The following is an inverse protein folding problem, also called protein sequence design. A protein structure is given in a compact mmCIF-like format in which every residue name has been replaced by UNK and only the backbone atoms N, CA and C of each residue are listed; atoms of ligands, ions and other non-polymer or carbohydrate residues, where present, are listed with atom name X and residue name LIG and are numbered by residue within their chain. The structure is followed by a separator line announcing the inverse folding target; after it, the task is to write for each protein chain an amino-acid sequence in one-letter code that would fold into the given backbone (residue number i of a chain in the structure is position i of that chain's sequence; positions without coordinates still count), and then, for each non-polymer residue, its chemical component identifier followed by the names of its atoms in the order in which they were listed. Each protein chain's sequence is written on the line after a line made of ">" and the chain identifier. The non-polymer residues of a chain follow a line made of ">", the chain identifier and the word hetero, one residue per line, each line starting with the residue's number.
data_IF_982657125852
#
_entry.id   IF_982657125852
#
_cell.length_a   1.000
_cell.length_b   1.000
_cell.length_c   1.000
_cell.angle_alpha   90.00
_cell.angle_beta   90.00
_cell.angle_gamma   90.00
#
_symmetry.space_group_name_H-M   'P 1'
#
loop_
_entity.id
_entity.type
_entity.pdbx_description
1 polymer ?
#
# COMPACT_ATOMS: atom_id res chain seq x y z
N UNK A 1 35.61 44.03 -2.56
CA UNK A 1 34.42 44.69 -2.01
C UNK A 1 33.63 43.74 -0.89
N UNK A 2 33.54 44.47 0.54
CA UNK A 2 33.80 43.78 1.39
C UNK A 2 32.70 42.16 1.86
N UNK A 3 33.68 41.40 2.79
CA UNK A 3 32.71 41.02 3.07
C UNK A 3 31.64 41.22 4.46
N UNK A 4 30.84 40.49 4.38
CA UNK A 4 29.96 41.11 5.27
C UNK A 4 29.91 39.23 6.25
N UNK A 5 30.70 39.57 7.21
CA UNK A 5 31.05 38.64 8.60
C UNK A 5 30.02 39.28 9.57
N UNK A 6 28.67 39.00 9.60
CA UNK A 6 27.60 39.39 10.46
C UNK A 6 27.49 38.08 11.65
N UNK A 7 28.31 38.90 12.51
CA UNK A 7 28.79 38.32 14.12
C UNK A 7 27.56 38.77 14.50
N UNK A 8 26.46 38.00 14.92
CA UNK A 8 25.47 38.37 16.21
C UNK A 8 25.90 37.82 17.32
N UNK A 9 26.46 38.40 18.36
CA UNK A 9 26.44 38.08 19.75
C UNK A 9 25.31 37.84 20.43
N UNK A 10 25.59 36.39 20.92
CA UNK A 10 24.37 35.87 21.37
C UNK A 10 24.85 35.98 22.78
N UNK A 11 23.93 37.14 23.31
CA UNK A 11 23.68 37.18 24.66
C UNK A 11 22.70 36.23 25.04
N UNK A 12 23.68 35.92 26.88
CA UNK A 12 22.77 35.11 27.16
C UNK A 12 21.67 35.05 27.67
N UNK A 13 20.44 34.05 27.48
CA UNK A 13 19.51 33.72 28.72
C UNK A 13 18.87 32.28 28.31
N UNK A 14 18.99 31.54 29.94
CA UNK A 14 18.56 30.18 29.98
C UNK A 14 17.02 30.22 29.39
N UNK A 15 16.70 29.37 28.22
CA UNK A 15 15.77 28.31 27.90
C UNK A 15 16.23 27.39 27.80
N UNK A 16 15.35 26.27 28.75
CA UNK A 16 15.41 24.62 28.51
C UNK A 16 14.81 24.09 27.26
N UNK A 17 16.11 24.06 26.30
CA UNK A 17 15.61 23.78 25.29
C UNK A 17 15.08 21.97 25.15
N UNK A 18 14.23 21.55 24.99
CA UNK A 18 13.53 20.35 25.27
C UNK A 18 14.44 19.17 24.61
N UNK A 19 14.88 18.17 25.30
CA UNK A 19 15.62 16.62 25.36
C UNK A 19 15.18 16.38 23.77
N UNK A 20 14.12 16.69 22.63
CA UNK A 20 14.24 15.84 21.34
C UNK A 20 14.98 16.71 20.36
N UNK A 21 16.09 17.57 20.69
CA UNK A 21 17.22 17.68 19.53
C UNK A 21 18.17 17.07 19.79
N UNK A 22 18.33 15.50 20.57
CA UNK A 22 19.27 14.89 20.85
C UNK A 22 18.91 13.82 19.75
N UNK A 23 17.53 13.62 19.33
CA UNK A 23 16.65 12.54 18.71
C UNK A 23 16.97 12.75 17.35
N UNK A 24 17.32 14.29 16.64
CA UNK A 24 17.27 14.61 15.74
C UNK A 24 18.40 13.79 15.09
N UNK A 25 19.14 13.57 14.32
CA UNK A 25 21.00 12.65 13.44
C UNK A 25 21.42 13.98 13.47
N UNK A 26 22.28 14.34 13.99
CA UNK A 26 23.39 14.96 14.09
C UNK A 26 23.90 15.15 13.20
N UNK A 27 24.58 15.93 12.42
CA UNK A 27 25.52 16.24 10.97
C UNK A 27 24.70 16.89 9.57
N UNK A 28 25.59 17.70 9.86
CA UNK A 28 25.22 18.65 7.82
C UNK A 28 25.52 17.29 6.79
N UNK A 29 25.55 16.59 6.99
CA UNK A 29 25.65 15.19 6.09
C UNK A 29 24.52 14.36 5.89
N UNK A 30 23.14 15.02 6.93
CA UNK A 30 22.01 14.27 6.77
C UNK A 30 20.82 14.88 5.85
N UNK A 31 21.09 16.90 5.66
CA UNK A 31 20.59 17.37 4.88
C UNK A 31 20.89 17.13 3.45
N UNK A 32 22.16 17.21 3.33
CA UNK A 32 22.61 16.92 1.99
C UNK A 32 22.37 15.62 1.15
N UNK A 33 22.12 15.12 2.25
CA UNK A 33 22.18 13.00 2.11
C UNK A 33 20.45 13.04 1.36
N UNK A 34 19.83 13.57 2.47
CA UNK A 34 17.83 13.64 2.38
C UNK A 34 18.06 14.78 1.19
N UNK A 35 18.25 16.13 0.35
CA UNK A 35 18.09 16.49 -0.51
C UNK A 35 18.60 15.57 -1.86
N UNK A 36 19.90 15.06 -1.48
CA UNK A 36 20.37 14.06 -2.68
C UNK A 36 19.27 12.66 -3.21
N UNK A 37 18.71 11.77 -1.70
CA UNK A 37 17.93 11.23 -1.40
C UNK A 37 16.39 11.51 -1.67
N UNK A 38 15.67 12.97 -2.23
CA UNK A 38 14.79 12.76 -2.55
C UNK A 38 14.97 13.26 -4.18
N UNK A 39 16.26 14.34 -4.36
CA UNK A 39 16.24 14.16 -6.44
C UNK A 39 16.57 12.78 -6.51
N UNK A 40 16.94 12.02 -5.98
CA UNK A 40 17.14 10.56 -6.95
C UNK A 40 15.98 9.60 -6.24
N UNK A 41 14.65 9.53 -4.94
CA UNK A 41 14.05 9.17 -5.07
C UNK A 41 12.78 9.53 -5.93
N UNK A 42 12.71 11.14 -6.16
CA UNK A 42 11.95 11.50 -7.11
C UNK A 42 11.87 10.84 -8.90
N UNK A 43 13.54 10.26 -8.95
CA UNK A 43 13.65 9.64 -9.76
C UNK A 43 13.56 8.07 -10.16
N UNK A 44 13.10 8.07 -9.17
CA UNK A 44 11.98 6.16 -8.88
C UNK A 44 11.23 6.95 -9.31
N UNK A 45 10.79 5.82 -10.38
CA UNK A 45 9.26 5.76 -10.47
C UNK A 45 8.01 4.91 -9.44
N UNK A 46 7.75 6.17 -8.95
CA UNK A 46 7.25 5.97 -7.47
C UNK A 46 5.45 6.27 -7.39
N UNK A 47 5.35 5.83 -9.28
CA UNK A 47 4.38 5.24 -9.58
C UNK A 47 3.90 4.55 -10.81
N UNK A 48 5.27 3.23 -10.88
CA UNK A 48 5.77 2.28 -11.50
C UNK A 48 4.08 1.97 -12.52
N UNK A 49 2.91 2.45 -13.25
CA UNK A 49 2.48 1.92 -14.17
C UNK A 49 3.41 1.41 -15.36
N UNK A 50 2.94 0.53 -15.75
CA UNK A 50 3.53 -0.34 -17.14
C UNK A 50 3.13 0.33 -18.54
N UNK A 51 3.48 1.49 -18.86
CA UNK A 51 2.75 1.44 -19.90
C UNK A 51 3.23 0.16 -21.94
N UNK A 52 4.33 -0.37 -21.73
CA UNK A 52 4.42 -1.02 -22.44
C UNK A 52 5.13 -2.38 -22.07
N UNK A 53 4.71 -3.65 -22.11
CA UNK A 53 4.34 -3.80 -23.29
C UNK A 53 2.51 -4.04 -22.78
N UNK A 54 1.69 -3.97 -23.71
CA UNK A 54 -0.12 -4.13 -23.79
C UNK A 54 -0.16 -5.01 -23.83
N UNK A 55 -0.54 -5.85 -22.41
CA UNK A 55 -0.89 -6.91 -22.14
C UNK A 55 -2.28 -7.28 -22.27
N UNK A 56 -3.22 -7.95 -22.06
CA UNK A 56 -4.75 -8.03 -22.15
C UNK A 56 -5.07 -7.42 -20.67
N UNK A 57 -4.27 -7.59 -19.62
CA UNK A 57 -4.72 -6.88 -18.25
C UNK A 57 -4.68 -5.53 -18.77
N UNK A 58 -3.98 -4.99 -19.59
CA UNK A 58 -4.42 -3.16 -19.62
C UNK A 58 -5.48 -2.89 -20.41
N UNK A 59 -5.84 -3.79 -21.13
CA UNK A 59 -7.25 -3.50 -21.82
C UNK A 59 -8.42 -3.52 -20.93
N UNK A 60 -8.27 -4.38 -20.05
CA UNK A 60 -9.36 -4.27 -18.91
C UNK A 60 -9.56 -3.34 -18.24
N UNK A 61 -11.18 -3.20 -17.94
CA UNK A 61 -11.92 -1.62 -17.25
C UNK A 61 -11.33 -2.14 -15.95
N UNK A 62 -10.80 -0.80 -15.18
CA UNK A 62 -10.28 -0.83 -14.13
C UNK A 62 -11.52 -0.81 -12.99
N UNK A 63 -12.81 -0.73 -13.41
CA UNK A 63 -13.74 -1.42 -12.58
C UNK A 63 -13.60 -2.92 -11.81
N UNK A 64 -13.09 -3.64 -13.29
CA UNK A 64 -13.62 -5.19 -13.09
C UNK A 64 -12.26 -5.09 -12.40
N UNK A 65 -10.60 -4.73 -12.40
CA UNK A 65 -9.56 -4.47 -11.72
C UNK A 65 -9.90 -4.59 -10.30
N UNK A 66 -10.73 -3.46 -10.05
CA UNK A 66 -11.08 -3.16 -8.62
C UNK A 66 -12.01 -3.84 -7.76
N UNK A 67 -12.92 -4.53 -8.89
CA UNK A 67 -13.65 -5.36 -7.87
C UNK A 67 -13.19 -6.86 -8.08
N UNK A 68 -12.09 -7.00 -8.86
CA UNK A 68 -11.06 -7.98 -8.68
C UNK A 68 -10.22 -8.44 -7.61
N UNK A 69 -10.14 -6.97 -7.16
CA UNK A 69 -9.12 -6.93 -6.30
C UNK A 69 -9.40 -6.84 -4.91
N UNK A 70 -10.96 -6.47 -4.83
CA UNK A 70 -11.48 -6.74 -3.42
C UNK A 70 -12.62 -8.17 -3.43
N UNK A 71 -12.51 -8.89 -4.92
CA UNK A 71 -12.74 -10.52 -4.48
C UNK A 71 -11.62 -11.02 -3.68
N UNK A 72 -10.32 -10.59 -4.26
CA UNK A 72 -8.97 -11.58 -3.79
C UNK A 72 -8.65 -11.21 -2.45
N UNK A 73 -9.35 -10.17 -1.80
CA UNK A 73 -8.95 -10.01 -0.30
C UNK A 73 -9.88 -10.79 0.10
N UNK A 74 -11.34 -10.92 0.08
CA UNK A 74 -12.40 -11.41 0.83
C UNK A 74 -12.42 -12.65 0.41
N UNK A 75 -12.31 -13.54 -0.59
CA UNK A 75 -12.59 -14.97 -1.16
C UNK A 75 -11.39 -15.86 0.01
N UNK A 76 -9.79 -15.19 -0.35
CA UNK A 76 -8.93 -16.48 0.64
C UNK A 76 -9.01 -16.47 1.89
N UNK A 77 -9.93 -15.43 2.76
CA UNK A 77 -9.85 -15.73 3.84
C UNK A 77 -11.42 -16.33 4.39
N UNK A 78 -12.06 -17.27 3.57
CA UNK A 78 -13.26 -18.07 3.82
C UNK A 78 -12.90 -19.73 3.11
N UNK A 79 -12.02 -19.39 2.06
CA UNK A 79 -11.98 -20.58 1.23
C UNK A 79 -10.67 -21.51 2.42
N UNK A 80 -10.94 -22.86 1.64
CA UNK A 80 -9.78 -23.68 2.46
C UNK A 80 -8.67 -23.44 1.83
N UNK A 81 -7.91 -24.46 2.53
CA UNK A 81 -6.17 -24.19 1.98
C UNK A 81 -6.26 -24.93 0.57
N UNK A 82 -6.87 -25.62 0.30
CA UNK A 82 -6.62 -26.24 -1.60
C UNK A 82 -6.62 -25.16 -2.51
N UNK A 83 -7.84 -24.61 -2.08
CA UNK A 83 -8.43 -23.36 -2.90
C UNK A 83 -7.22 -22.17 -2.91
N UNK A 84 -6.94 -21.80 -1.56
CA UNK A 84 -5.73 -20.75 -1.90
C UNK A 84 -4.92 -21.25 -2.15
N UNK A 85 -4.30 -22.12 -2.11
CA UNK A 85 -3.10 -22.68 -2.66
C UNK A 85 -3.21 -22.37 -4.69
N UNK A 86 -4.51 -22.92 -4.78
CA UNK A 86 -5.12 -22.86 -6.08
C UNK A 86 -5.13 -20.92 -6.87
N UNK A 87 -5.38 -20.23 -5.65
CA UNK A 87 -5.54 -19.21 -6.03
C UNK A 87 -3.99 -18.25 -6.35
N UNK A 88 -3.09 -18.65 -5.62
CA UNK A 88 -1.37 -18.37 -5.02
C UNK A 88 -1.07 -18.89 -6.95
N UNK A 89 -1.23 -19.84 -7.01
CA UNK A 89 -0.18 -20.35 -8.22
C UNK A 89 -1.27 -19.48 -9.29
N UNK A 90 -3.13 -19.38 -9.13
CA UNK A 90 -3.08 -19.00 -10.45
C UNK A 90 -2.69 -17.18 -10.42
N UNK A 91 -2.47 -16.41 -9.34
CA UNK A 91 -2.22 -15.11 -9.38
C UNK A 91 -0.69 -15.19 -9.59
N UNK A 92 -0.08 -15.90 -9.55
CA UNK A 92 1.66 -16.48 -9.70
C UNK A 92 1.72 -16.15 -11.38
N UNK A 93 1.22 -17.40 -11.75
CA UNK A 93 0.81 -17.54 -13.25
C UNK A 93 0.55 -16.31 -13.69
N UNK A 94 -0.81 -15.40 -13.50
CA UNK A 94 -0.86 -14.45 -14.49
C UNK A 94 -0.39 -13.41 -14.74
N UNK A 95 0.55 -13.55 -12.97
CA UNK A 95 2.08 -12.30 -13.06
C UNK A 95 3.07 -13.14 -14.46
N UNK A 96 3.38 -14.10 -13.92
CA UNK A 96 4.10 -14.30 -14.85
C UNK A 96 4.34 -13.89 -16.44
N UNK A 97 2.72 -14.37 -16.88
CA UNK A 97 2.23 -13.98 -18.30
C UNK A 97 1.97 -12.75 -18.92
N UNK A 98 1.86 -11.83 -17.73
CA UNK A 98 1.05 -10.42 -17.98
C UNK A 98 2.13 -9.48 -17.89
N UNK A 99 3.31 -9.77 -17.09
CA UNK A 99 4.14 -8.69 -16.71
C UNK A 99 5.90 -9.38 -17.42
N UNK A 100 6.79 -8.32 -17.78
CA UNK A 100 7.54 -8.00 -18.12
C UNK A 100 8.40 -8.62 -16.97
N UNK A 101 9.52 -9.98 -17.87
CA UNK A 101 10.14 -10.80 -16.42
C UNK A 101 11.04 -10.00 -15.73
N UNK A 102 11.75 -8.87 -15.88
CA UNK A 102 12.55 -7.97 -14.80
C UNK A 102 11.86 -7.57 -14.29
N UNK A 103 10.57 -7.11 -14.02
CA UNK A 103 9.44 -6.98 -12.79
C UNK A 103 9.34 -7.76 -12.38
N UNK A 104 8.51 -8.89 -12.89
CA UNK A 104 7.59 -9.89 -12.08
C UNK A 104 8.75 -10.92 -11.47
N UNK A 105 9.65 -10.76 -11.09
CA UNK A 105 10.97 -11.75 -10.84
C UNK A 105 11.03 -10.95 -9.76
N UNK A 106 11.25 -9.80 -9.86
CA UNK A 106 11.71 -8.97 -8.59
C UNK A 106 10.55 -8.65 -7.32
N UNK A 107 9.11 -8.74 -8.02
CA UNK A 107 8.01 -8.67 -7.06
C UNK A 107 7.81 -9.70 -6.42
N UNK A 108 7.54 -11.29 -7.40
CA UNK A 108 7.17 -12.15 -6.78
C UNK A 108 8.55 -12.66 -5.67
N UNK A 109 9.67 -12.84 -6.18
CA UNK A 109 10.87 -13.03 -5.07
C UNK A 109 10.65 -12.12 -4.10
N UNK A 110 10.44 -10.87 -4.05
CA UNK A 110 10.29 -9.94 -2.65
C UNK A 110 8.82 -10.15 -1.68
N UNK A 111 7.78 -10.47 -2.40
CA UNK A 111 6.71 -11.24 -1.76
C UNK A 111 6.79 -12.52 -1.67
N UNK A 112 7.49 -13.26 -2.27
CA UNK A 112 7.72 -15.07 -1.53
C UNK A 112 8.74 -14.77 -0.56
N UNK A 113 9.55 -14.53 -0.43
CA UNK A 113 10.04 -13.94 0.81
C UNK A 113 9.92 -13.66 1.64
N UNK A 114 9.31 -12.32 1.90
CA UNK A 114 8.20 -11.86 3.29
C UNK A 114 7.17 -13.49 3.91
N UNK A 115 6.38 -13.57 2.53
CA UNK A 115 5.75 -15.03 2.98
C UNK A 115 6.06 -16.13 3.45
N UNK A 116 7.57 -16.38 2.97
CA UNK A 116 8.42 -17.52 3.69
C UNK A 116 8.87 -17.42 5.03
N UNK A 117 8.99 -15.94 4.94
CA UNK A 117 9.81 -15.54 7.14
C UNK A 117 7.87 -15.01 7.79
N UNK A 118 7.29 -15.03 6.93
CA UNK A 118 5.70 -15.29 7.94
C UNK A 118 5.50 -16.28 8.51
N UNK A 119 5.54 -17.25 7.27
CA UNK A 119 5.42 -18.98 7.31
C UNK A 119 5.97 -19.49 8.48
N UNK A 120 7.65 -18.77 8.10
CA UNK A 120 8.22 -19.88 9.38
C UNK A 120 7.81 -19.26 10.62
N UNK A 121 7.64 -17.86 10.56
CA UNK A 121 7.07 -16.99 12.23
C UNK A 121 5.77 -17.59 12.61
N UNK A 122 4.89 -17.86 12.23
CA UNK A 122 3.46 -18.16 12.40
C UNK A 122 3.70 -19.30 12.66
N UNK A 123 4.38 -20.46 11.69
CA UNK A 123 4.48 -22.04 12.23
C UNK A 123 5.03 -22.25 13.35
N UNK A 124 5.89 -21.87 13.63
CA UNK A 124 7.06 -22.10 14.68
C UNK A 124 6.01 -21.20 16.41
N UNK A 125 5.77 -19.82 15.73
CA UNK A 125 4.59 -19.24 16.79
C UNK A 125 3.39 -19.47 17.34
N UNK A 126 3.04 -20.01 16.68
CA UNK A 126 1.42 -20.22 17.05
C UNK A 126 1.46 -21.44 18.40
N UNK A 127 1.96 -21.64 18.78
CA UNK A 127 2.50 -22.47 19.77
C UNK A 127 2.81 -22.45 21.38
N UNK A 128 3.32 -20.84 20.84
CA UNK A 128 4.40 -20.27 22.33
C UNK A 128 3.41 -19.68 22.66
N UNK A 129 2.09 -19.50 22.85
CA UNK A 129 0.98 -18.56 23.31
C UNK A 129 0.14 -19.92 24.18
N UNK A 130 0.75 -20.19 25.79
CA UNK A 130 -0.50 -21.12 25.96
C UNK A 130 -1.79 -20.48 26.24
N UNK A 131 -3.14 -20.68 25.10
CA UNK A 131 -4.49 -20.20 25.42
C UNK A 131 -5.23 -20.82 26.68
N UNK A 132 -5.10 -19.21 27.10
CA UNK A 132 -5.83 -18.81 28.33
C UNK A 132 -7.38 -19.50 28.81
N UNK A 133 -7.57 -20.86 27.72
CA UNK A 133 -8.91 -21.14 27.61
C UNK A 133 -9.07 -21.62 29.13
N UNK A 134 -10.06 -21.26 30.10
CA UNK A 134 -10.18 -21.33 31.21
C UNK A 134 -11.31 -23.31 30.72
N UNK A 135 -10.91 -24.39 31.38
CA UNK A 135 -11.47 -26.05 31.46
C UNK A 135 -13.15 -25.56 31.04
N UNK A 136 -14.18 -25.31 30.46
CA UNK A 136 -15.81 -25.29 31.41
C UNK A 136 -15.91 -26.98 31.90
N UNK A 137 -15.05 -27.75 31.91
CA UNK A 137 -15.24 -28.90 32.73
C UNK A 137 -14.90 -28.82 34.22
N UNK A 138 -15.73 -28.84 35.20
CA UNK A 138 -15.02 -28.88 36.84
C UNK A 138 -14.30 -30.01 36.01
N UNK A 139 -13.06 -30.39 37.30
CA UNK A 139 -11.87 -31.06 37.49
C UNK A 139 -12.38 -32.65 37.76
N UNK A 140 -11.86 -33.33 37.32
CA UNK A 140 -12.20 -34.95 37.77
C UNK A 140 -12.30 -35.44 38.99
N UNK A 141 -11.47 -34.15 39.83
CA UNK A 141 -11.18 -33.86 41.95
C UNK A 141 -12.85 -34.20 42.44
N UNK A 142 -13.39 -33.03 41.31
CA UNK A 142 -14.60 -32.15 41.85
C UNK A 142 -15.95 -33.09 41.56
N UNK A 143 -16.00 -34.18 40.54
CA UNK A 143 -16.57 -35.07 40.48
C UNK A 143 -16.62 -36.72 40.81
N UNK A 144 -15.95 -37.10 41.62
CA UNK A 144 -15.88 -38.08 42.35
C UNK A 144 -15.34 -39.79 40.87
N UNK A 145 -15.56 -39.30 39.57
CA UNK A 145 -15.67 -40.24 38.91
C UNK A 145 -13.62 -40.77 38.31
N UNK A 146 -13.38 -41.92 38.35
CA UNK A 146 -12.90 -42.44 37.88
C UNK A 146 -11.93 -41.38 36.66
N UNK A 147 -10.75 -41.16 36.98
CA UNK A 147 -9.74 -40.29 35.64
C UNK A 147 -10.30 -40.90 34.15
N UNK A 148 -10.60 -40.66 33.27
CA UNK A 148 -11.10 -41.37 31.85
C UNK A 148 -9.47 -41.36 31.51
N UNK A 149 -8.90 -43.04 31.44
CA UNK A 149 -7.84 -43.22 30.64
C UNK A 149 -7.39 -41.88 29.61
N UNK A 150 -6.01 -41.03 29.70
CA UNK A 150 -5.60 -40.40 28.51
C UNK A 150 -5.49 -41.03 27.49
N UNK A 151 -6.21 -42.03 27.03
CA UNK A 151 -6.04 -42.98 25.59
C UNK A 151 -6.16 -41.86 24.02
N UNK A 152 -5.02 -40.81 23.85
CA UNK A 152 -4.78 -40.32 22.94
C UNK A 152 -3.39 -41.55 22.11
N UNK A 153 -3.46 -42.97 21.95
CA UNK A 153 -2.73 -43.47 21.66
C UNK A 153 -2.92 -43.75 20.23
N UNK A 154 -2.73 -42.51 19.27
CA UNK A 154 -2.76 -42.13 17.37
C UNK A 154 -2.87 -41.27 16.96
N UNK A 155 -3.36 -39.99 18.11
CA UNK A 155 -3.01 -38.73 17.32
C UNK A 155 -2.15 -38.21 17.85
N UNK A 156 -0.55 -37.96 16.91
CA UNK A 156 0.15 -36.91 17.26
C UNK A 156 -0.71 -35.73 16.74
N UNK A 157 -0.59 -34.29 17.43
CA UNK A 157 -0.58 -33.12 16.72
C UNK A 157 0.46 -32.55 16.12
N UNK A 158 1.75 -33.39 16.62
CA UNK A 158 2.85 -32.79 16.56
C UNK A 158 4.05 -33.99 15.26
N UNK A 159 3.57 -32.34 14.13
CA UNK A 159 4.70 -32.76 12.86
C UNK A 159 6.22 -33.17 13.20
N UNK A 160 6.91 -31.98 13.58
CA UNK A 160 8.10 -31.71 13.95
C UNK A 160 8.73 -31.13 15.15
N UNK A 161 9.94 -31.99 15.68
CA UNK A 161 10.30 -31.17 16.72
C UNK A 161 11.97 -30.89 16.76
N UNK A 162 12.11 -29.57 16.27
CA UNK A 162 13.49 -29.64 16.62
C UNK A 162 13.78 -28.33 17.88
N UNK A 163 13.98 -29.16 18.72
CA UNK A 163 14.43 -28.58 20.25
C UNK A 163 13.56 -27.49 20.86
N UNK A 164 13.36 -26.43 21.12
CA UNK A 164 12.12 -25.52 21.53
C UNK A 164 11.54 -24.85 20.73
N UNK A 165 11.21 -25.68 19.65
CA UNK A 165 10.66 -25.11 18.28
C UNK A 165 9.93 -26.66 17.99
N UNK A 166 8.38 -26.51 18.00
CA UNK A 166 7.53 -27.74 17.61
C UNK A 166 6.67 -27.06 16.63
N UNK A 167 6.23 -28.09 15.71
CA UNK A 167 5.46 -27.35 14.52
C UNK A 167 4.69 -28.24 14.61
N UNK A 168 3.29 -27.93 15.26
CA UNK A 168 2.92 -28.61 15.15
C UNK A 168 1.41 -28.79 13.56
N UNK A 169 0.26 -29.91 13.37
CA UNK A 169 -0.61 -29.56 12.73
C UNK A 169 -1.57 -28.09 12.50
N UNK A 170 -1.74 -27.48 13.55
CA UNK A 170 -2.25 -26.31 14.01
C UNK A 170 -1.47 -25.21 13.51
N UNK A 171 -0.28 -25.46 13.63
CA UNK A 171 1.22 -24.43 13.65
C UNK A 171 0.88 -24.54 11.93
N UNK A 172 1.30 -25.26 11.36
CA UNK A 172 1.28 -25.36 9.79
C UNK A 172 -0.09 -24.94 9.65
N UNK A 173 -0.94 -25.11 9.56
CA UNK A 173 -2.48 -24.71 9.04
C UNK A 173 -2.36 -23.05 9.37
N UNK A 174 -2.41 -22.31 10.47
CA UNK A 174 -1.98 -21.28 11.11
C UNK A 174 -1.00 -20.43 9.39
N UNK A 175 0.11 -21.10 10.02
CA UNK A 175 1.17 -20.15 8.72
C UNK A 175 0.92 -20.29 7.21
N UNK A 176 0.38 -21.57 6.72
CA UNK A 176 0.11 -21.44 5.60
C UNK A 176 -1.36 -20.80 4.94
N UNK A 177 -2.22 -20.40 6.12
CA UNK A 177 -3.77 -19.86 5.84
C UNK A 177 -2.58 -18.41 6.10
N UNK A 178 -1.67 -17.89 6.95
CA UNK A 178 -1.14 -16.27 6.65
C UNK A 178 -0.12 -16.14 5.41
N UNK A 179 0.78 -17.20 5.08
CA UNK A 179 1.29 -16.61 3.77
C UNK A 179 0.93 -16.79 2.92
N UNK A 180 -0.33 -17.57 2.51
CA UNK A 180 -1.58 -17.30 1.19
C UNK A 180 -1.82 -16.43 0.86
N UNK A 181 -2.75 -15.83 2.49
CA UNK A 181 -3.07 -14.30 2.28
C UNK A 181 -2.39 -13.48 1.58
N UNK A 182 -1.31 -13.28 2.54
CA UNK A 182 -0.30 -12.31 2.69
C UNK A 182 0.40 -12.15 1.12
N UNK A 183 0.40 -13.37 0.43
CA UNK A 183 0.66 -13.39 -0.98
C UNK A 183 -0.13 -12.96 -1.33
N UNK A 184 -1.71 -13.30 -1.76
CA UNK A 184 -2.44 -12.99 -2.75
C UNK A 184 -2.56 -11.52 -2.50
N UNK A 185 -2.48 -10.95 -1.49
CA UNK A 185 -2.83 -9.71 -0.80
C UNK A 185 -2.22 -8.69 -1.87
N UNK A 186 -0.60 -8.97 -1.56
CA UNK A 186 0.19 -8.28 -1.90
C UNK A 186 0.53 -8.49 -3.48
N UNK A 187 0.54 -9.14 -4.09
CA UNK A 187 0.49 -10.07 -5.62
C UNK A 187 -0.39 -9.21 -6.04
N UNK A 188 -1.51 -9.40 -5.74
CA UNK A 188 -2.95 -8.63 -6.68
C UNK A 188 -2.86 -7.61 -6.73
N UNK A 189 -2.61 -6.40 -5.53
CA UNK A 189 -2.68 -5.47 -5.35
C UNK A 189 -1.26 -4.72 -6.36
N UNK A 190 -0.13 -5.41 -6.20
CA UNK A 190 0.76 -4.60 -7.22
C UNK A 190 1.28 -5.04 -8.59
N UNK A 191 -0.33 -6.00 -9.16
CA UNK A 191 -0.36 -6.39 -10.30
C UNK A 191 -1.56 -5.07 -10.53
N UNK A 192 -2.31 -4.89 -10.38
CA UNK A 192 -3.32 -3.99 -10.57
C UNK A 192 -2.93 -2.16 -10.57
N UNK A 193 -1.49 -2.35 -9.68
CA UNK A 193 -0.77 -1.00 -9.68
C UNK A 193 0.15 -1.09 -11.01
N UNK A 194 0.65 -2.16 -11.36
CA UNK A 194 1.04 -2.15 -12.79
C UNK A 194 0.26 -1.77 -13.76
N UNK A 195 -0.56 -2.32 -13.76
CA UNK A 195 -1.87 -2.20 -14.80
C UNK A 195 -2.64 -1.43 -15.04
N UNK A 196 -3.10 -0.05 -14.19
CA UNK A 196 -3.98 0.65 -14.33
C UNK A 196 -3.32 1.82 -14.00
N UNK A 197 -3.40 3.05 -14.57
CA UNK A 197 -3.05 4.32 -14.33
C UNK A 197 -3.77 4.85 -12.78
N UNK A 198 -3.04 5.99 -11.53
CA UNK A 198 -3.37 6.19 -10.84
C UNK A 198 -4.64 7.13 -11.05
N UNK A 199 -5.24 7.86 -12.34
CA UNK A 199 -6.19 8.54 -13.06
C UNK A 199 -7.06 7.51 -13.14
N UNK A 200 -7.82 6.22 -13.55
CA UNK A 200 -7.90 5.30 -13.82
C UNK A 200 -8.11 4.56 -12.97
N UNK A 201 -7.63 4.22 -11.84
CA UNK A 201 -7.96 3.96 -10.29
C UNK A 201 -9.08 4.88 -9.74
N UNK A 202 -8.64 6.55 -9.75
CA UNK A 202 -9.95 6.98 -9.12
C UNK A 202 -11.14 7.21 -9.86
N UNK A 203 -11.01 6.78 -10.97
CA UNK A 203 -11.93 7.00 -11.73
C UNK A 203 -12.73 5.72 -11.42
N UNK A 204 -12.27 4.58 -11.22
CA UNK A 204 -13.25 3.15 -10.70
C UNK A 204 -13.84 3.48 -9.44
N UNK A 205 -12.98 4.33 -8.54
CA UNK A 205 -13.52 4.14 -7.07
C UNK A 205 -14.66 4.98 -6.99
N UNK A 206 -15.19 6.06 -8.06
CA UNK A 206 -16.03 6.68 -8.62
C UNK A 206 -17.46 6.10 -8.04
N UNK A 207 -17.25 4.60 -8.91
CA UNK A 207 -18.87 3.38 -9.36
C UNK A 207 -18.74 2.81 -7.51
N UNK A 208 -17.93 2.63 -7.21
CA UNK A 208 -17.94 2.06 -5.60
C UNK A 208 -18.41 3.38 -4.38
N UNK A 209 -18.20 4.36 -4.86
CA UNK A 209 -18.36 5.51 -3.94
C UNK A 209 -20.32 6.06 -4.07
N UNK A 210 -20.74 5.45 -5.36
CA UNK A 210 -21.99 5.80 -5.69
C UNK A 210 -23.02 5.26 -4.70
N UNK A 211 -23.44 4.45 -4.34
CA UNK A 211 -24.64 4.20 -3.13
C UNK A 211 -24.01 4.89 -2.04
N UNK A 212 -22.67 5.25 -2.14
CA UNK A 212 -22.69 6.58 -0.50
C UNK A 212 -23.54 7.81 -1.01
N UNK A 213 -23.72 8.10 -2.13
CA UNK A 213 -25.00 9.41 -2.97
C UNK A 213 -25.99 9.08 -2.01
N UNK A 214 -26.61 7.90 -1.89
CA UNK A 214 -28.16 8.05 -1.04
C UNK A 214 -28.21 8.11 0.38
N UNK A 215 -26.82 8.58 0.90
CA UNK A 215 -26.51 9.28 2.58
C UNK A 215 -25.97 10.54 2.20
N UNK A 216 -26.08 10.78 1.37
CA UNK A 216 -25.80 12.61 1.08
C UNK A 216 -24.55 13.03 0.71
N UNK A 217 -23.78 12.19 0.36
CA UNK A 217 -22.14 12.59 0.42
C UNK A 217 -21.75 13.10 -1.05
N UNK A 218 -21.04 13.98 -1.03
CA UNK A 218 -20.66 14.82 -2.57
C UNK A 218 -19.87 14.10 -3.26
N UNK A 219 -19.73 12.83 -3.91
CA UNK A 219 -19.22 11.98 -4.67
C UNK A 219 -18.41 12.66 -5.93
N UNK A 220 -19.35 13.50 -6.46
CA UNK A 220 -18.86 14.08 -7.58
C UNK A 220 -17.79 14.82 -7.35
N UNK A 221 -17.78 15.67 -6.14
CA UNK A 221 -16.81 16.39 -5.96
C UNK A 221 -15.64 16.14 -5.24
N UNK A 222 -15.62 14.88 -4.48
CA UNK A 222 -14.85 14.26 -3.46
C UNK A 222 -14.02 13.50 -4.87
N UNK A 223 -14.46 12.63 -6.29
CA UNK A 223 -13.55 12.27 -7.15
C UNK A 223 -13.28 13.61 -8.58
N UNK A 224 -13.77 14.36 -8.31
CA UNK A 224 -13.27 15.54 -8.99
C UNK A 224 -11.93 16.17 -8.42
N UNK A 225 -11.95 16.38 -7.18
CA UNK A 225 -10.77 16.96 -6.03
C UNK A 225 -9.74 15.78 -6.34
N UNK A 226 -10.09 14.17 -6.05
CA UNK A 226 -8.93 13.91 -6.02
C UNK A 226 -8.27 13.18 -7.50
N UNK A 227 -8.93 13.57 -9.23
CA UNK A 227 -8.04 13.65 -10.07
C UNK A 227 -7.15 14.39 -10.20
N UNK A 228 -7.73 16.04 -9.59
CA UNK A 228 -7.59 17.46 -9.79
C UNK A 228 -5.63 17.09 -9.04
N UNK A 229 -5.69 16.10 -7.70
CA UNK A 229 -4.59 15.97 -7.00
C UNK A 229 -3.99 14.68 -7.57
N UNK A 230 -4.55 14.43 -8.41
CA UNK A 230 -3.57 12.77 -9.17
C UNK A 230 -2.56 13.49 -9.86
N UNK A 231 -3.48 14.36 -10.74
CA UNK A 231 -2.85 15.39 -11.85
C UNK A 231 -1.45 16.14 -11.05
N UNK A 232 -2.12 16.84 -10.23
CA UNK A 232 -0.84 17.88 -9.79
C UNK A 232 0.01 17.26 -8.98
N UNK A 233 -0.19 15.74 -8.28
CA UNK A 233 1.05 15.18 -8.01
C UNK A 233 2.28 15.43 -8.71
N UNK A 234 2.23 15.33 -10.12
CA UNK A 234 3.56 15.10 -10.98
C UNK A 234 4.14 16.52 -10.79
N UNK A 235 3.08 17.77 -10.80
CA UNK A 235 3.44 19.15 -11.26
C UNK A 235 4.42 19.33 -9.81
N UNK A 236 3.77 18.91 -8.02
CA UNK A 236 4.21 19.41 -7.12
C UNK A 236 6.02 18.35 -6.79
N UNK A 237 6.03 17.34 -7.79
CA UNK A 237 7.04 16.63 -7.47
C UNK A 237 8.07 17.36 -8.73
N UNK A 238 7.61 17.94 -10.14
CA UNK A 238 8.55 18.98 -10.74
C UNK A 238 8.98 19.77 -10.38
N UNK A 239 8.23 20.75 -9.27
CA UNK A 239 8.48 22.32 -8.51
C UNK A 239 9.08 21.75 -7.45
N UNK A 240 8.99 20.60 -6.65
CA UNK A 240 10.11 20.18 -5.39
C UNK A 240 11.45 20.35 -5.78
N UNK A 241 11.58 19.41 -7.19
CA UNK A 241 13.03 18.80 -7.63
C UNK A 241 13.68 20.11 -8.51
N UNK A 242 13.09 21.17 -8.93
CA UNK A 242 13.46 22.45 -9.73
C UNK A 242 13.81 22.79 -8.31
N UNK A 243 13.50 23.50 -7.53
CA UNK A 243 13.63 23.99 -5.91
C UNK A 243 14.85 23.23 -5.47
N UNK A 244 15.00 21.92 -5.23
CA UNK A 244 15.98 21.04 -4.76
C UNK A 244 16.92 21.53 -5.56
N UNK A 245 16.84 21.16 -6.93
CA UNK A 245 18.65 21.44 -8.07
C UNK A 245 18.87 23.19 -7.88
N UNK A 246 17.49 23.74 -7.31
CA UNK A 246 18.13 25.63 -7.23
C UNK A 246 18.92 25.51 -6.03
N UNK A 247 19.02 25.01 -5.28
CA UNK A 247 19.47 24.75 -3.94
C UNK A 247 20.94 24.08 -3.73
N UNK A 248 21.52 23.14 -4.69
CA UNK A 248 22.10 22.53 -5.07
C UNK A 248 23.00 23.39 -5.36
N UNK A 249 23.01 24.11 -6.99
CA UNK A 249 23.73 25.29 -7.68
C UNK A 249 24.01 26.33 -6.47
N UNK A 250 23.30 26.38 -5.72
CA UNK A 250 23.79 27.75 -4.57
C UNK A 250 25.08 27.39 -4.06
N UNK A 251 25.48 26.20 -3.65
CA UNK A 251 26.59 25.56 -2.89
C UNK A 251 27.14 26.25 -1.75
N UNK A 252 25.66 26.00 -0.92
CA UNK A 252 25.91 26.31 0.18
C UNK A 252 26.96 24.88 1.09
N UNK A 253 27.46 25.30 1.96
CA UNK A 253 28.40 24.92 3.10
C UNK A 253 28.18 24.11 3.94
N UNK A 254 27.43 22.78 3.75
CA UNK A 254 26.60 21.68 4.81
C UNK A 254 27.29 21.73 6.06
N UNK A 255 28.45 21.81 5.71
CA UNK A 255 29.67 21.27 7.12
C UNK A 255 29.47 21.91 7.87
N UNK A 256 29.57 23.52 7.80
CA UNK A 256 29.61 24.99 8.24
C UNK A 256 28.79 25.09 9.55
N UNK A 257 27.28 24.59 8.73
CA UNK A 257 25.93 25.08 9.44
C UNK A 257 25.52 24.82 10.72
N UNK A 258 24.95 25.19 11.35
CA UNK A 258 24.36 24.77 12.57
C UNK A 258 23.02 24.30 12.29
N UNK A 259 22.78 23.41 13.63
CA UNK A 259 21.51 22.74 13.38
C UNK A 259 20.19 23.90 12.91
N UNK A 260 20.44 25.05 13.61
CA UNK A 260 19.21 25.41 13.49
C UNK A 260 19.13 26.57 12.28
N UNK A 261 20.00 26.85 11.55
CA UNK A 261 20.26 27.56 10.53
C UNK A 261 19.75 26.59 9.25
N UNK A 262 20.15 25.64 9.57
CA UNK A 262 19.79 24.42 8.57
C UNK A 262 17.84 24.42 8.17
N UNK A 263 17.26 24.58 9.33
CA UNK A 263 16.03 24.24 9.96
C UNK A 263 15.48 25.54 9.34
N UNK A 264 15.86 26.58 9.43
CA UNK A 264 15.76 28.28 9.00
C UNK A 264 15.59 28.07 7.25
N UNK A 265 16.75 27.91 6.67
CA UNK A 265 16.77 27.72 5.65
C UNK A 265 15.98 26.57 5.00
N UNK A 266 15.78 25.24 5.40
CA UNK A 266 15.07 24.29 4.83
C UNK A 266 13.21 24.83 4.83
N UNK A 267 13.02 25.54 6.14
CA UNK A 267 11.61 26.20 6.14
C UNK A 267 11.14 27.44 4.66
N UNK A 268 12.88 28.23 4.92
CA UNK A 268 12.33 28.89 3.77
C UNK A 268 12.11 28.37 2.33
N UNK A 269 12.39 27.31 2.59
CA UNK A 269 12.40 26.61 0.90
C UNK A 269 11.10 26.13 0.29
N UNK A 270 10.38 25.66 1.74
CA UNK A 270 9.00 25.39 2.13
C UNK A 270 8.29 25.76 1.73
N UNK A 271 8.38 27.16 2.74
CA UNK A 271 7.47 28.24 1.99
C UNK A 271 7.60 28.81 0.38
N UNK A 272 8.67 28.47 -0.12
CA UNK A 272 8.81 28.96 -1.54
C UNK A 272 7.69 28.08 -2.19
N UNK A 273 7.97 26.38 -2.45
CA UNK A 273 7.67 25.60 -2.76
C UNK A 273 5.71 25.84 -2.22
N UNK A 274 5.72 26.12 -1.41
CA UNK A 274 4.13 25.86 -0.89
C UNK A 274 3.81 27.89 -1.72
N UNK A 275 4.10 28.63 -1.90
CA UNK A 275 4.09 29.84 -2.43
C UNK A 275 3.92 29.58 -4.10
N UNK A 276 4.62 28.64 -4.54
CA UNK A 276 4.48 28.35 -6.10
C UNK A 276 3.30 27.29 -6.24
N UNK A 277 2.91 26.36 -5.68
CA UNK A 277 2.44 25.46 -5.47
C UNK A 277 0.74 26.41 -5.43
N UNK A 278 0.49 27.04 -4.45
CA UNK A 278 -0.43 28.28 -4.63
C UNK A 278 -0.68 28.98 -5.47
N UNK A 279 0.22 29.33 -6.19
CA UNK A 279 -0.01 30.41 -7.52
C UNK A 279 -0.56 28.90 -8.86
N UNK A 280 0.12 28.19 -8.74
CA UNK A 280 -0.60 27.28 -9.63
C UNK A 280 -1.81 26.72 -9.78
N UNK A 281 -2.21 26.58 -8.05
CA UNK A 281 -3.81 25.87 -7.95
C UNK A 281 -5.05 27.62 -8.01
N UNK A 282 -4.28 28.38 -8.11
CA UNK A 282 -5.25 29.81 -8.16
C UNK A 282 -5.21 29.74 -10.02
N UNK A 283 -3.93 29.54 -10.37
CA UNK A 283 -4.54 29.77 -11.84
C UNK A 283 -5.15 28.54 -12.54
N UNK A 284 -5.24 27.49 -12.34
CA UNK A 284 -5.98 26.41 -12.17
C UNK A 284 -7.69 26.87 -12.14
N UNK A 285 -7.89 26.77 -10.98
CA UNK A 285 -9.10 27.66 -10.55
C UNK A 285 -9.63 28.65 -11.27
N UNK A 286 -8.81 29.50 -11.82
CA UNK A 286 -9.26 30.98 -12.27
C UNK A 286 -9.89 30.24 -14.31
N UNK A 287 -8.90 29.36 -14.53
CA UNK A 287 -8.49 28.75 -15.50
C UNK A 287 -10.03 28.09 -15.48
N UNK A 288 -10.49 27.23 -14.71
CA UNK A 288 -11.80 26.29 -14.27
C UNK A 288 -13.07 27.75 -14.56
N UNK A 289 -12.86 28.38 -13.65
CA UNK A 289 -14.07 28.97 -14.45
C UNK A 289 -14.68 30.32 -15.06
N UNK A 290 -13.40 30.18 -15.85
CA UNK A 290 -13.05 30.97 -17.60
C UNK A 290 -13.96 29.75 -18.56
N UNK A 291 -13.95 28.70 -18.47
CA UNK A 291 -13.89 27.87 -18.71
C UNK A 291 -15.48 26.93 -18.44
N UNK A 292 -15.99 27.81 -17.70
CA UNK A 292 -17.75 27.61 -17.48
C UNK A 292 -17.85 26.62 -16.66
N UNK A 293 -16.94 26.51 -15.88
CA UNK A 293 -17.18 25.56 -14.21
C UNK A 293 -17.70 26.07 -13.08
N UNK A 294 -18.97 25.91 -12.64
CA UNK A 294 -19.74 26.26 -12.09
C UNK A 294 -19.43 25.90 -10.35
N UNK A 295 -18.90 24.35 -10.31
CA UNK A 295 -19.29 23.71 -9.09
C UNK A 295 -20.41 23.33 -8.48
N UNK A 296 -21.29 23.14 -9.69
CA UNK A 296 -22.25 22.88 -9.80
C UNK A 296 -22.53 20.80 -9.68
N UNK A 297 -22.44 20.37 -8.85
CA UNK A 297 -22.39 18.38 -8.36
C UNK A 297 -23.32 17.65 -9.61
N UNK A 298 -24.60 18.21 -9.95
CA UNK A 298 -25.48 18.56 -10.50
C UNK A 298 -25.61 18.31 -11.97
N UNK A 299 -24.76 19.62 -12.59
CA UNK A 299 -25.37 19.90 -13.74
C UNK A 299 -23.32 19.88 -14.47
N UNK A 300 -22.54 18.54 -14.32
CA UNK A 300 -21.61 18.79 -15.08
C UNK A 300 -21.63 17.23 -15.33
N UNK A 301 -21.48 16.71 -16.39
CA UNK A 301 -21.16 15.43 -16.77
C UNK A 301 -19.67 15.48 -17.26
N UNK A 302 -19.28 14.85 -16.37
CA UNK A 302 -17.53 14.86 -16.42
C UNK A 302 -17.46 13.57 -17.19
N UNK A 303 -16.68 13.63 -18.59
CA UNK A 303 -16.45 13.10 -19.85
C UNK A 303 -14.94 12.33 -19.52
N UNK A 304 -14.65 11.30 -19.20
CA UNK A 304 -14.19 10.75 -19.14
C UNK A 304 -13.30 9.93 -20.49
N UNK A 305 -12.09 9.63 -20.58
CA UNK A 305 -11.24 9.07 -21.60
C UNK A 305 -11.51 7.50 -21.96
N UNK A 306 -12.95 7.09 -21.01
CA UNK A 306 -13.40 5.50 -21.41
C UNK A 306 -14.91 5.86 -21.64
N UNK A 307 -15.24 6.38 -22.33
CA UNK A 307 -16.42 5.72 -22.67
C UNK A 307 -16.09 3.88 -23.30
N UNK A 308 -16.39 2.95 -22.08
CA UNK A 308 -16.18 1.44 -22.01
C UNK A 308 -17.08 0.75 -23.10
N UNK A 309 -16.50 0.60 -24.49
CA UNK A 309 -17.17 -0.31 -24.85
C UNK A 309 -16.68 -1.73 -23.72
N UNK A 310 -17.62 -2.43 -23.57
CA UNK A 310 -17.95 -3.55 -22.79
C UNK A 310 -17.12 -4.25 -23.87
N UNK A 311 -15.62 -4.37 -23.27
CA UNK A 311 -14.66 -5.45 -24.55
C UNK A 311 -14.88 -6.72 -24.68
N UNK A 312 -14.48 -7.66 -25.08
CA UNK A 312 -14.66 -9.14 -24.91
C UNK A 312 -13.43 -9.76 -23.73
N UNK A 313 -12.58 -8.72 -23.78
CA UNK A 313 -11.43 -8.40 -22.63
C UNK A 313 -12.42 -8.84 -20.58
N UNK A 314 -13.28 -7.62 -21.17
CA UNK A 314 -14.02 -7.84 -20.15
C UNK A 314 -15.08 -8.60 -19.68
N UNK A 315 -15.51 -9.21 -20.32
CA UNK A 315 -16.84 -10.20 -20.31
C UNK A 315 -15.88 -11.49 -20.01
N UNK A 316 -14.46 -12.08 -20.59
CA UNK A 316 -13.80 -12.89 -20.46
C UNK A 316 -13.27 -12.76 -18.64
N UNK A 317 -13.10 -11.23 -18.42
CA UNK A 317 -12.42 -11.06 -16.62
C UNK A 317 -13.49 -11.31 -15.89
N UNK A 318 -15.23 -10.83 -16.23
CA UNK A 318 -16.31 -10.75 -15.15
C UNK A 318 -16.07 -12.66 -15.23
N UNK A 319 -16.86 -13.58 -16.32
CA UNK A 319 -16.80 -14.77 -16.25
C UNK A 319 -15.80 -15.54 -15.44
N UNK A 320 -14.20 -15.00 -15.50
CA UNK A 320 -13.33 -15.60 -14.62
C UNK A 320 -13.91 -15.18 -13.35
N UNK A 321 -13.71 -14.13 -12.72
CA UNK A 321 -14.15 -13.77 -11.71
C UNK A 321 -15.16 -14.56 -10.79
N UNK A 322 -16.55 -14.60 -11.54
CA UNK A 322 -17.54 -15.65 -11.24
C UNK A 322 -17.07 -17.32 -11.09
N UNK A 323 -16.29 -17.77 -11.84
CA UNK A 323 -16.22 -18.77 -11.99
C UNK A 323 -14.81 -18.63 -10.77
N UNK A 324 -14.46 -18.20 -10.55
CA UNK A 324 -13.14 -18.20 -9.31
C UNK A 324 -14.05 -18.40 -7.53
N UNK A 325 -14.90 -17.08 -7.73
CA UNK A 325 -16.02 -16.92 -6.76
C UNK A 325 -16.89 -18.05 -6.28
N UNK A 326 -17.52 -18.95 -7.24
CA UNK A 326 -18.25 -20.12 -7.64
C UNK A 326 -17.35 -21.24 -6.91
N UNK A 327 -15.77 -21.48 -7.19
CA UNK A 327 -14.87 -22.47 -6.90
C UNK A 327 -14.70 -22.37 -5.46
N UNK A 328 -14.81 -20.81 -4.98
CA UNK A 328 -14.59 -20.66 -3.38
C UNK A 328 -15.55 -21.18 -2.67
N UNK A 329 -17.25 -20.70 -2.81
CA UNK A 329 -18.07 -20.91 -2.85
C UNK A 329 -18.14 -22.17 -2.45
N UNK A 330 -18.20 -22.84 -3.26
CA UNK A 330 -18.43 -24.26 -3.92
C UNK A 330 -17.55 -25.40 -2.65
N UNK A 331 -16.66 -25.21 -2.71
CA UNK A 331 -15.38 -25.36 -1.79
C UNK A 331 -16.10 -25.51 -0.40
N UNK A 332 -16.66 -24.24 -0.14
CA UNK A 332 -17.28 -24.39 1.47
C UNK A 332 -18.49 -25.31 1.33
N UNK A 333 -18.88 -25.66 0.17
CA UNK A 333 -20.55 -26.59 0.25
C UNK A 333 -19.88 -27.90 0.74
N UNK A 334 -19.11 -28.03 -0.46
CA UNK A 334 -18.78 -29.74 -0.25
C UNK A 334 -18.21 -30.23 0.51
N UNK A 335 -17.62 -29.33 1.51
CA UNK A 335 -17.05 -30.06 2.79
C UNK A 335 -17.48 -29.87 4.09
N UNK A 336 -18.65 -29.27 4.71
CA UNK A 336 -19.47 -29.22 5.34
C UNK A 336 -20.34 -30.80 5.61
#
# INVERSE_FOLDING_TARGET
>A
MRNFQVKASVGGDNAETGNWVSWLPTGGLAADKVLRLISTATSSPICQFISSPTTFLHSVDPRIKLAWLLALVVLPARAQIAVRFGLVAFIALLSVLFLPKQVWVDQLGRVSLLCGILFILSGLGADGVPQLVQSRTPSSSLTGLPDLPKSLSGYSYLIMKLGPLQLTRKGLSVASTASSLTFIIFQSASLCLATTTPEQLAFSLRWFMLPLRYIGVPVAEIILTLMLSLRFINLVFDEVRNVALGIVSRRINWQQLTMKETIDIFASYIQRIFKNIFKHAEQISQAMIVRGFRGDSNGHKLYFLSDSSFGMADFIAVVCLIGVSSAALLSEYFLV
#
